data_IF_708998834847
#
_entry.id   IF_708998834847
#
_cell.length_a   1.000
_cell.length_b   1.000
_cell.length_c   1.000
_cell.angle_alpha   90.00
_cell.angle_beta   90.00
_cell.angle_gamma   90.00
#
_symmetry.space_group_name_H-M   'P 1'
#
loop_
_entity.id
_entity.type
_entity.pdbx_description
1 polymer ?
#
# COMPACT_ATOMS: atom_id res chain seq x y z
N UNK A 1 12.52 30.57 -73.98
CA UNK A 1 11.66 31.48 -74.51
C UNK A 1 10.19 32.19 -74.02
N UNK A 2 10.00 33.08 -73.30
CA UNK A 2 8.10 33.73 -72.75
C UNK A 2 7.93 33.74 -73.80
N UNK A 3 6.47 32.93 -73.70
CA UNK A 3 5.54 33.20 -74.51
C UNK A 3 4.93 34.65 -74.46
N UNK A 4 5.24 35.36 -73.83
CA UNK A 4 4.60 36.70 -73.46
C UNK A 4 5.59 37.57 -74.52
N UNK A 5 7.45 37.06 -74.73
CA UNK A 5 7.98 37.82 -75.43
C UNK A 5 7.70 37.37 -77.15
N UNK A 6 7.25 36.23 -77.45
CA UNK A 6 6.78 35.79 -78.55
C UNK A 6 5.62 36.61 -78.53
N UNK A 7 4.48 36.88 -78.52
CA UNK A 7 3.45 37.49 -78.76
C UNK A 7 3.67 38.89 -78.98
N UNK A 8 4.37 39.41 -77.66
CA UNK A 8 5.09 40.96 -78.25
C UNK A 8 6.12 40.76 -79.37
N UNK A 9 6.38 40.30 -80.05
CA UNK A 9 7.56 39.73 -81.18
C UNK A 9 6.08 40.17 -82.52
N UNK A 10 5.58 39.20 -81.75
CA UNK A 10 4.54 39.18 -83.57
C UNK A 10 3.69 40.26 -83.22
N UNK A 11 3.53 40.81 -82.43
CA UNK A 11 2.23 42.17 -81.94
C UNK A 11 3.29 43.35 -82.93
N UNK A 12 4.55 43.41 -82.34
CA UNK A 12 5.55 44.27 -83.26
C UNK A 12 6.03 44.21 -84.90
N UNK A 13 5.79 42.86 -85.37
CA UNK A 13 5.71 42.30 -86.30
C UNK A 13 4.54 42.97 -87.33
N UNK A 14 3.61 42.58 -86.75
CA UNK A 14 2.26 43.43 -87.12
C UNK A 14 1.67 45.27 -87.35
N UNK A 15 2.50 45.62 -86.04
CA UNK A 15 2.79 47.09 -85.82
C UNK A 15 3.77 47.44 -87.19
N UNK A 16 4.80 47.09 -87.23
CA UNK A 16 5.29 47.88 -87.99
C UNK A 16 5.49 47.03 -90.27
N UNK A 17 4.83 46.28 -89.99
CA UNK A 17 4.19 45.85 -91.36
C UNK A 17 3.81 47.64 -91.99
N UNK A 18 3.90 46.96 -93.09
CA UNK A 18 2.93 48.12 -94.75
C UNK A 18 1.77 47.91 -94.74
N UNK A 19 1.30 48.67 -94.63
CA UNK A 19 -0.46 48.82 -95.01
C UNK A 19 -0.62 48.89 -96.09
N UNK A 20 -1.48 48.22 -96.68
CA UNK A 20 -2.17 48.96 -98.16
C UNK A 20 -3.05 50.16 -97.96
N UNK A 21 -2.99 51.32 -98.87
CA UNK A 21 -3.73 51.83 -98.78
C UNK A 21 -5.31 52.22 -99.50
N UNK A 22 -6.22 52.57 -98.53
CA UNK A 22 -7.59 51.82 -99.04
C UNK A 22 -8.12 50.60 -99.25
N UNK A 23 -7.22 49.78 -98.19
CA UNK A 23 -7.82 48.56 -97.80
C UNK A 23 -7.29 48.22 -96.24
N UNK A 24 -7.93 47.27 -95.77
CA UNK A 24 -7.48 46.73 -93.82
C UNK A 24 -6.43 45.72 -94.22
N UNK A 25 -5.48 45.61 -95.50
CA UNK A 25 -4.86 44.75 -95.52
C UNK A 25 -3.30 44.85 -94.97
N UNK A 26 -2.42 43.94 -94.42
CA UNK A 26 -1.32 44.00 -94.20
C UNK A 26 -0.68 43.65 -94.15
N UNK A 27 1.04 43.44 -95.35
CA UNK A 27 1.78 42.97 -96.13
C UNK A 27 2.91 42.31 -95.18
N UNK A 28 3.09 41.26 -94.77
CA UNK A 28 3.90 40.47 -93.79
C UNK A 28 4.80 39.51 -94.53
N UNK A 29 6.21 39.58 -94.26
CA UNK A 29 7.14 38.27 -94.71
C UNK A 29 6.34 36.85 -93.91
N UNK A 30 6.71 36.44 -94.85
CA UNK A 30 5.58 34.78 -94.36
C UNK A 30 6.86 34.10 -93.48
N UNK A 31 8.36 34.39 -94.09
CA UNK A 31 8.88 33.83 -93.13
C UNK A 31 9.43 33.87 -91.92
N UNK A 32 9.08 35.67 -91.58
CA UNK A 32 9.49 36.43 -89.96
C UNK A 32 8.18 35.75 -89.28
N UNK A 33 7.17 35.47 -89.93
CA UNK A 33 5.61 35.39 -89.55
C UNK A 33 5.69 33.74 -88.89
N UNK A 34 6.49 33.07 -89.59
CA UNK A 34 6.36 31.31 -89.43
C UNK A 34 7.29 31.02 -88.45
N UNK A 35 8.35 31.85 -88.36
CA UNK A 35 9.43 31.54 -87.36
C UNK A 35 9.02 31.80 -86.28
N UNK A 36 7.99 32.72 -86.15
CA UNK A 36 7.37 33.01 -84.29
C UNK A 36 6.61 32.07 -84.19
N UNK A 37 6.02 31.44 -85.54
CA UNK A 37 4.52 30.47 -85.09
C UNK A 37 6.01 29.11 -84.61
N UNK A 38 6.47 28.99 -85.12
CA UNK A 38 7.44 27.60 -84.88
C UNK A 38 7.73 28.05 -83.54
N UNK A 39 8.42 28.49 -83.24
CA UNK A 39 8.53 29.14 -81.78
C UNK A 39 7.89 29.30 -80.72
N UNK A 40 6.28 29.35 -80.76
CA UNK A 40 5.34 29.68 -80.04
C UNK A 40 5.05 27.73 -79.84
N UNK A 41 4.92 27.04 -81.20
CA UNK A 41 4.74 25.33 -81.37
C UNK A 41 5.49 24.72 -80.41
N UNK A 42 6.55 25.04 -79.82
CA UNK A 42 7.49 24.59 -79.53
C UNK A 42 7.97 24.71 -78.11
N UNK A 43 7.81 26.05 -77.44
CA UNK A 43 7.39 27.18 -76.40
C UNK A 43 6.43 26.38 -75.72
N UNK A 44 5.18 27.14 -76.24
CA UNK A 44 3.82 27.09 -75.22
C UNK A 44 3.42 25.77 -74.87
N UNK A 45 3.75 24.25 -75.25
CA UNK A 45 3.17 23.16 -74.77
C UNK A 45 3.81 22.88 -73.73
N UNK A 46 5.30 22.98 -73.98
CA UNK A 46 6.15 22.90 -72.61
C UNK A 46 6.08 24.01 -71.22
N UNK A 47 5.46 25.17 -71.62
CA UNK A 47 5.35 26.14 -70.47
C UNK A 47 3.89 25.99 -69.93
N UNK A 48 3.08 25.29 -70.73
CA UNK A 48 1.95 24.16 -70.27
C UNK A 48 2.03 23.28 -69.44
N UNK A 49 3.05 22.21 -69.67
CA UNK A 49 2.89 20.88 -68.81
C UNK A 49 3.68 21.52 -68.27
N UNK A 50 4.87 22.53 -67.91
CA UNK A 50 5.23 22.78 -66.62
C UNK A 50 4.46 23.43 -65.63
N UNK A 51 3.56 24.44 -65.80
CA UNK A 51 2.00 25.04 -65.12
C UNK A 51 1.54 23.89 -64.94
N UNK A 52 0.96 22.97 -65.23
CA UNK A 52 0.36 21.58 -65.04
C UNK A 52 1.33 20.94 -63.86
N UNK A 53 2.40 21.03 -64.20
CA UNK A 53 3.15 19.93 -63.21
C UNK A 53 2.99 20.72 -61.94
N UNK A 54 3.56 22.33 -61.67
CA UNK A 54 3.18 23.33 -60.68
C UNK A 54 2.07 23.15 -59.84
N UNK A 55 0.92 22.69 -60.52
CA UNK A 55 -0.30 22.87 -60.27
C UNK A 55 -0.86 21.34 -59.25
N UNK A 56 -0.28 20.43 -60.14
CA UNK A 56 -0.27 18.92 -59.31
C UNK A 56 0.82 19.15 -58.19
N UNK A 57 1.53 19.43 -58.18
CA UNK A 57 2.87 19.32 -56.93
C UNK A 57 2.68 20.78 -55.90
N UNK A 58 2.02 21.71 -55.78
CA UNK A 58 0.81 22.51 -55.26
C UNK A 58 0.17 21.44 -54.13
N UNK A 59 -1.13 21.13 -55.43
CA UNK A 59 -1.84 20.03 -54.49
C UNK A 59 -1.79 18.77 -54.15
N UNK A 60 -0.66 18.34 -54.57
CA UNK A 60 -0.04 17.24 -53.05
C UNK A 60 0.72 17.71 -52.04
N UNK A 61 1.04 19.34 -52.23
CA UNK A 61 1.82 19.60 -50.75
C UNK A 61 0.43 20.10 -49.47
N UNK A 62 -0.46 20.38 -50.83
CA UNK A 62 -1.84 21.02 -49.90
C UNK A 62 -2.36 19.70 -48.81
N UNK A 63 -2.58 18.57 -50.06
CA UNK A 63 -2.79 17.46 -49.18
C UNK A 63 -2.30 16.59 -48.49
N UNK A 64 -1.02 17.03 -48.52
CA UNK A 64 0.12 16.58 -47.46
C UNK A 64 0.56 17.59 -46.02
N UNK A 65 0.32 18.94 -46.41
CA UNK A 65 0.08 19.53 -45.22
C UNK A 65 -1.57 19.49 -44.37
N UNK A 66 -2.67 19.28 -44.80
CA UNK A 66 -3.63 19.04 -44.25
C UNK A 66 -3.85 17.79 -43.44
N UNK A 67 -3.19 16.19 -44.11
CA UNK A 67 -2.92 15.22 -43.57
C UNK A 67 -1.87 15.32 -42.52
N UNK A 68 -0.82 16.37 -42.63
CA UNK A 68 0.05 16.36 -41.18
C UNK A 68 -0.55 17.21 -39.89
N UNK A 69 -1.40 18.20 -40.54
CA UNK A 69 -2.08 18.79 -39.47
C UNK A 69 -3.31 18.40 -39.09
N UNK A 70 -3.85 17.42 -39.58
CA UNK A 70 -4.79 16.64 -39.26
C UNK A 70 -4.26 15.57 -38.34
N UNK A 71 -3.25 14.67 -38.51
CA UNK A 71 -2.63 13.62 -37.50
C UNK A 71 -1.93 14.72 -36.26
N UNK A 72 -1.64 15.86 -35.94
CA UNK A 72 -0.95 16.72 -35.23
C UNK A 72 -2.13 16.83 -34.17
N UNK A 73 -3.27 17.35 -34.65
CA UNK A 73 -4.49 17.54 -33.62
C UNK A 73 -5.10 16.29 -33.23
N UNK A 74 -4.83 15.16 -33.90
CA UNK A 74 -5.15 13.91 -33.71
C UNK A 74 -4.06 13.47 -32.10
N UNK A 75 -2.89 13.81 -32.50
CA UNK A 75 -1.86 13.38 -31.05
C UNK A 75 -2.28 14.40 -29.98
N UNK A 76 -2.10 15.63 -30.15
CA UNK A 76 -2.46 16.47 -29.45
C UNK A 76 -3.90 16.20 -28.35
N UNK A 77 -4.81 15.91 -29.17
CA UNK A 77 -5.74 15.40 -28.41
C UNK A 77 -5.73 14.16 -27.72
N UNK A 78 -5.39 13.53 -28.18
CA UNK A 78 -4.63 12.34 -27.34
C UNK A 78 -4.02 12.55 -26.18
N UNK A 79 -2.68 13.40 -26.59
CA UNK A 79 -1.96 13.64 -25.11
C UNK A 79 -2.89 14.62 -24.48
N UNK A 80 -3.41 15.19 -24.42
CA UNK A 80 -4.79 16.50 -23.34
C UNK A 80 -5.51 15.43 -22.51
N UNK A 81 -6.25 14.19 -23.33
CA UNK A 81 -6.91 13.41 -22.81
C UNK A 81 -5.93 12.43 -21.72
N UNK A 82 -4.62 12.16 -22.22
CA UNK A 82 -4.10 11.61 -21.41
C UNK A 82 -3.37 12.13 -20.12
N UNK A 83 -3.17 13.60 -20.13
CA UNK A 83 -2.67 14.15 -19.71
C UNK A 83 -4.19 14.84 -18.10
N UNK A 84 -5.30 14.99 -18.71
CA UNK A 84 -6.88 14.66 -17.91
C UNK A 84 -7.16 13.61 -17.00
N UNK A 85 -6.77 12.46 -17.58
CA UNK A 85 -6.70 11.14 -17.30
C UNK A 85 -5.58 10.80 -15.39
N UNK A 86 -4.38 11.61 -16.37
CA UNK A 86 -3.54 11.49 -15.43
C UNK A 86 -3.71 12.47 -13.98
N UNK A 87 -4.15 13.57 -14.29
CA UNK A 87 -4.31 14.68 -13.19
C UNK A 87 -5.61 13.91 -12.59
N UNK A 88 -6.85 13.74 -13.00
CA UNK A 88 -8.14 12.75 -12.33
C UNK A 88 -7.43 11.59 -11.03
N UNK A 89 -6.81 10.61 -12.20
CA UNK A 89 -6.08 9.48 -11.27
C UNK A 89 -5.23 10.40 -10.02
N UNK A 90 -4.43 11.35 -10.47
CA UNK A 90 -3.50 12.25 -9.23
C UNK A 90 -4.33 12.95 -8.21
N UNK A 91 -5.51 13.47 -8.39
CA UNK A 91 -6.83 13.82 -7.18
C UNK A 91 -7.59 12.54 -6.43
N UNK A 92 -7.31 11.87 -6.90
CA UNK A 92 -8.05 10.46 -6.35
C UNK A 92 -7.26 9.71 -5.58
N UNK A 93 -6.04 9.62 -5.81
CA UNK A 93 -4.93 9.35 -5.71
C UNK A 93 -4.55 10.04 -4.10
N UNK A 94 -4.46 11.22 -4.25
CA UNK A 94 -4.52 11.95 -3.34
C UNK A 94 -5.49 12.34 -1.88
N UNK A 95 -6.75 12.09 -2.52
CA UNK A 95 -7.79 12.26 -1.59
C UNK A 95 -8.03 10.66 -0.87
N UNK A 96 -7.45 9.51 -1.85
CA UNK A 96 -7.68 8.14 -0.59
C UNK A 96 -6.40 8.20 0.00
N UNK A 97 -5.44 8.91 -0.16
CA UNK A 97 -4.27 9.05 0.70
C UNK A 97 -4.27 10.12 1.84
N UNK A 98 -5.13 11.33 1.97
CA UNK A 98 -5.83 11.91 3.26
C UNK A 98 -6.11 11.29 3.70
N UNK A 99 -7.47 10.29 3.26
CA UNK A 99 -8.46 9.44 3.75
C UNK A 99 -7.51 7.91 4.65
N UNK A 100 -6.49 7.79 4.05
CA UNK A 100 -5.68 6.57 4.75
C UNK A 100 -4.96 7.46 6.12
N UNK A 101 -4.28 8.56 5.93
CA UNK A 101 -4.09 9.24 7.10
C UNK A 101 -4.79 9.78 8.46
N UNK A 102 -5.84 10.11 7.76
CA UNK A 102 -6.83 10.11 8.95
C UNK A 102 -7.20 9.04 9.19
N UNK A 103 -7.51 7.96 9.04
CA UNK A 103 -7.92 6.45 9.58
C UNK A 103 -6.96 6.52 10.40
N UNK A 104 -5.75 6.36 9.74
CA UNK A 104 -4.51 6.08 10.50
C UNK A 104 -4.17 6.59 11.94
N UNK A 105 -4.45 8.18 11.91
CA UNK A 105 -4.43 8.86 12.80
C UNK A 105 -5.12 8.47 14.20
N UNK A 106 -6.78 8.41 13.51
CA UNK A 106 -7.86 7.99 14.18
C UNK A 106 -7.62 6.95 15.33
N UNK A 107 -7.01 5.46 14.08
CA UNK A 107 -6.75 4.41 14.65
C UNK A 107 -5.63 4.54 15.65
N UNK A 108 -4.23 4.90 16.13
CA UNK A 108 -3.31 5.27 16.39
C UNK A 108 -3.89 5.97 18.10
N UNK A 109 -4.67 7.43 17.39
CA UNK A 109 -5.54 7.92 19.00
C UNK A 109 -6.01 6.88 20.10
N UNK A 110 -6.90 6.37 19.27
CA UNK A 110 -7.77 4.82 19.75
C UNK A 110 -7.01 4.14 20.07
N UNK A 111 -5.33 3.33 19.64
CA UNK A 111 -4.84 2.15 20.43
C UNK A 111 -4.14 3.34 21.42
N UNK A 112 -3.64 4.13 21.37
CA UNK A 112 -2.94 5.05 22.58
C UNK A 112 -3.75 5.33 23.40
N UNK A 113 -5.30 5.43 23.58
CA UNK A 113 -6.06 5.96 24.46
C UNK A 113 -6.47 4.53 25.20
N UNK A 114 -6.65 3.21 24.60
CA UNK A 114 -6.91 2.16 25.17
C UNK A 114 -5.92 1.31 25.50
N UNK A 115 -4.17 2.12 25.25
CA UNK A 115 -3.00 1.68 26.07
C UNK A 115 -3.28 2.17 27.61
N UNK A 116 -3.66 3.35 27.45
CA UNK A 116 -3.13 4.65 28.79
C UNK A 116 -4.88 3.94 29.91
N UNK A 117 -6.08 3.74 28.96
CA UNK A 117 -6.77 2.93 30.30
C UNK A 117 -6.48 1.77 30.85
N UNK A 118 -5.61 0.74 29.87
CA UNK A 118 -5.30 -0.33 30.02
C UNK A 118 -4.28 -0.28 31.40
N UNK A 119 -3.41 0.76 31.36
CA UNK A 119 -2.37 0.84 32.10
C UNK A 119 -2.49 1.45 33.39
N UNK A 120 -3.33 2.13 33.08
CA UNK A 120 -3.88 2.38 34.51
C UNK A 120 -5.22 1.34 35.74
N UNK A 121 -6.01 0.85 34.95
CA UNK A 121 -6.62 -0.02 35.24
C UNK A 121 -5.32 -1.18 35.68
N UNK A 122 -4.00 -1.72 35.06
CA UNK A 122 -3.54 -2.70 35.69
C UNK A 122 -2.84 -2.37 36.92
N UNK A 123 -2.47 -0.97 36.64
CA UNK A 123 -1.74 -0.30 37.97
C UNK A 123 -2.78 -0.34 39.16
N UNK A 124 -4.19 -0.05 39.32
CA UNK A 124 -4.94 -0.16 39.97
C UNK A 124 -5.24 -1.33 40.91
N UNK A 125 -5.28 -2.58 40.18
CA UNK A 125 -5.50 -4.40 40.26
C UNK A 125 -3.94 -4.61 40.96
N UNK A 126 -3.02 -3.58 40.56
CA UNK A 126 -1.41 -4.19 41.21
C UNK A 126 -1.07 -3.21 42.69
N UNK A 127 -2.11 -2.32 42.81
CA UNK A 127 -1.60 -1.62 44.09
C UNK A 127 -2.84 -2.56 44.98
N UNK A 128 -4.25 -2.96 44.30
CA UNK A 128 -4.99 -3.73 45.00
C UNK A 128 -4.14 -4.89 45.71
N UNK A 129 -4.09 -5.91 44.94
CA UNK A 129 -2.75 -6.77 44.95
C UNK A 129 -2.12 -6.85 46.42
N UNK A 130 -1.39 -5.54 45.86
CA UNK A 130 -0.45 -5.02 47.06
C UNK A 130 -1.12 -4.97 48.48
N UNK A 131 -2.05 -4.11 48.38
CA UNK A 131 -2.61 -4.39 49.92
C UNK A 131 -2.75 -5.33 50.28
N UNK A 132 -3.85 -6.03 49.56
CA UNK A 132 -4.15 -7.62 49.83
C UNK A 132 -3.23 -8.24 50.06
N UNK A 133 -2.38 -8.92 49.51
CA UNK A 133 -0.98 -9.18 50.19
C UNK A 133 -0.46 -8.58 51.84
N UNK A 134 -0.42 -7.19 51.49
CA UNK A 134 -0.12 -6.43 53.05
C UNK A 134 -1.17 -7.02 53.88
N UNK A 135 -1.99 -7.14 53.83
CA UNK A 135 -3.32 -7.21 54.94
C UNK A 135 -3.04 -8.64 55.45
N UNK A 136 -2.95 -9.59 54.57
CA UNK A 136 -2.64 -10.81 55.30
C UNK A 136 -1.45 -10.95 55.72
N UNK A 137 -0.27 -10.38 55.53
CA UNK A 137 0.68 -10.37 56.27
C UNK A 137 1.14 -10.32 57.19
N UNK A 138 0.07 -8.85 57.69
CA UNK A 138 -0.03 -8.25 58.82
C UNK A 138 -0.83 -9.36 59.45
N UNK A 139 -2.30 -9.96 58.92
CA UNK A 139 -2.99 -10.63 59.96
C UNK A 139 -2.31 -12.26 60.50
N UNK A 140 -1.14 -12.21 59.60
CA UNK A 140 -0.30 -13.36 59.93
C UNK A 140 1.00 -13.49 61.18
N UNK A 141 1.20 -12.13 60.78
CA UNK A 141 2.09 -11.22 62.25
C UNK A 141 1.62 -11.35 63.49
N UNK A 142 -0.01 -10.56 63.39
CA UNK A 142 -0.61 -10.50 64.40
C UNK A 142 -0.81 -12.31 65.06
N UNK A 143 -0.99 -12.80 64.49
CA UNK A 143 -1.37 -14.36 64.96
C UNK A 143 -0.24 -14.78 65.39
N UNK A 144 1.02 -14.86 64.40
CA UNK A 144 1.69 -15.08 65.32
C UNK A 144 2.67 -14.40 66.79
N UNK A 145 2.65 -13.26 67.25
CA UNK A 145 2.49 -12.52 67.98
C UNK A 145 1.52 -13.14 69.03
N UNK A 146 0.35 -13.26 68.83
CA UNK A 146 -0.38 -14.00 70.15
C UNK A 146 -0.01 -15.51 70.11
N UNK A 147 0.83 -16.05 69.45
CA UNK A 147 1.05 -17.52 69.83
C UNK A 147 2.30 -17.34 70.77
N UNK A 148 3.26 -16.40 69.98
CA UNK A 148 4.78 -16.01 70.99
C UNK A 148 3.96 -15.64 72.30
N UNK A 149 3.09 -14.94 72.57
CA UNK A 149 2.85 -14.76 73.65
C UNK A 149 2.29 -15.64 74.80
N UNK A 150 1.51 -16.41 73.96
CA UNK A 150 0.90 -17.51 74.79
C UNK A 150 1.70 -18.75 75.03
N UNK A 151 2.91 -18.88 74.48
CA UNK A 151 4.08 -19.74 74.09
C UNK A 151 4.93 -18.91 75.85
N UNK A 152 5.47 -17.58 76.01
CA UNK A 152 6.03 -16.82 77.16
C UNK A 152 5.18 -17.26 78.27
N UNK A 153 3.82 -17.08 78.25
CA UNK A 153 3.18 -17.46 79.27
C UNK A 153 3.08 -18.79 80.23
N UNK A 154 3.32 -19.77 79.20
CA UNK A 154 3.26 -21.25 79.40
C UNK A 154 4.70 -21.42 80.20
N UNK A 155 5.61 -20.65 79.50
CA UNK A 155 6.87 -21.01 80.18
C UNK A 155 7.39 -20.33 81.14
N UNK A 156 7.02 -19.22 81.93
CA UNK A 156 6.84 -18.31 82.99
C UNK A 156 5.92 -19.30 83.70
N UNK A 157 4.34 -20.03 83.81
CA UNK A 157 3.67 -20.34 84.40
C UNK A 157 4.61 -22.01 84.91
N UNK A 158 5.52 -22.42 83.74
CA UNK A 158 6.07 -23.62 84.21
C UNK A 158 7.16 -23.30 84.90
N UNK A 159 7.90 -22.25 85.12
CA UNK A 159 9.04 -21.93 86.01
C UNK A 159 8.88 -22.12 87.05
N UNK A 160 7.26 -21.02 87.25
CA UNK A 160 6.77 -20.97 88.76
C UNK A 160 6.08 -22.28 89.30
N UNK A 161 5.72 -22.81 88.66
CA UNK A 161 5.51 -24.68 89.11
C UNK A 161 6.69 -25.19 89.49
N UNK A 162 8.27 -24.85 89.02
CA UNK A 162 9.48 -25.47 89.72
C UNK A 162 9.98 -25.10 90.40
N UNK A 163 9.65 -23.89 91.02
CA UNK A 163 9.91 -23.01 91.98
C UNK A 163 9.06 -23.35 93.31
N UNK A 164 8.16 -23.93 93.12
CA UNK A 164 6.77 -24.04 94.29
C UNK A 164 6.83 -25.59 94.74
N UNK A 165 7.92 -26.40 94.36
CA UNK A 165 8.32 -27.38 94.61
C UNK A 165 8.86 -27.51 96.27
N UNK A 166 8.33 -27.53 97.23
CA UNK A 166 9.01 -28.40 98.11
C UNK A 166 9.65 -29.83 98.52
N UNK A 167 10.73 -29.53 98.81
CA UNK A 167 11.60 -31.10 98.78
C UNK A 167 11.15 -31.81 99.65
N UNK A 168 10.22 -32.94 99.38
CA UNK A 168 10.05 -34.11 100.26
C UNK A 168 10.30 -35.18 99.88
N UNK A 169 12.01 -35.55 100.59
CA UNK A 169 12.36 -36.84 100.14
C UNK A 169 11.46 -38.25 100.76
N UNK A 170 11.45 -39.22 99.72
CA UNK A 170 11.41 -40.37 99.10
C UNK A 170 10.68 -41.15 100.00
N UNK A 171 9.62 -42.19 99.81
CA UNK A 171 10.03 -43.63 100.50
C UNK A 171 9.21 -44.91 99.43
N UNK A 172 9.59 -45.68 98.93
CA UNK A 172 9.06 -46.94 98.01
C UNK A 172 8.51 -47.72 99.05
N UNK A 173 7.33 -48.29 98.19
CA UNK A 173 7.02 -49.75 98.48
C UNK A 173 6.38 -50.33 97.35
N UNK A 174 6.43 -51.64 97.19
CA UNK A 174 7.34 -52.51 96.42
C UNK A 174 6.06 -53.64 96.22
N UNK A 175 5.34 -54.15 94.77
CA UNK A 175 4.91 -55.05 94.15
C UNK A 175 3.37 -55.63 94.39
N UNK A 176 2.48 -56.13 93.63
CA UNK A 176 2.20 -57.65 92.93
C UNK A 176 1.53 -57.73 91.51
N UNK A 177 1.80 -58.70 90.80
CA UNK A 177 1.72 -59.16 89.40
C UNK A 177 0.46 -59.71 89.69
N UNK A 178 -0.34 -59.88 88.55
CA UNK A 178 -0.53 -61.15 87.48
C UNK A 178 -0.88 -60.92 86.22
N UNK A 179 0.10 -61.69 85.89
CA UNK A 179 -0.42 -62.27 83.84
C UNK A 179 -1.79 -62.04 83.53
N UNK A 180 -1.53 -62.46 81.97
CA UNK A 180 -0.85 -62.86 81.19
C UNK A 180 -1.84 -63.11 79.43
N UNK A 181 -1.31 -63.09 78.29
CA UNK A 181 -2.09 -63.59 77.41
C UNK A 181 -2.16 -62.76 75.45
N UNK A 182 -1.45 -62.86 75.25
CA UNK A 182 -0.88 -62.06 73.65
C UNK A 182 -1.42 -63.94 73.01
N UNK A 183 -1.60 -63.99 71.01
CA UNK A 183 -0.66 -63.47 70.37
C UNK A 183 -1.47 -62.85 69.14
N UNK A 184 -0.84 -62.19 68.83
CA UNK A 184 -1.53 -61.88 67.27
C UNK A 184 -2.14 -63.14 66.18
N UNK A 185 -2.73 -63.06 65.48
CA UNK A 185 -1.54 -63.23 63.43
C UNK A 185 -2.19 -62.10 62.46
N UNK A 186 -1.13 -62.20 62.12
CA UNK A 186 -1.00 -61.83 60.71
C UNK A 186 -1.23 -62.62 59.10
N UNK A 187 -2.01 -62.18 58.66
CA UNK A 187 -2.18 -62.81 57.01
C UNK A 187 -2.39 -62.40 56.00
N UNK A 188 -1.57 -61.64 54.88
CA UNK A 188 -1.31 -61.77 53.37
C UNK A 188 -2.74 -61.58 52.84
N UNK A 189 -2.87 -61.53 51.28
CA UNK A 189 -1.45 -61.15 50.24
C UNK A 189 -1.73 -59.70 49.25
N UNK A 190 -0.83 -59.45 48.13
CA UNK A 190 -0.64 -58.90 47.04
C UNK A 190 -1.64 -59.87 46.16
N UNK A 191 -1.80 -59.30 44.64
CA UNK A 191 -1.66 -58.13 43.68
C UNK A 191 -2.88 -58.05 43.06
N UNK A 192 -2.85 -56.58 41.66
CA UNK A 192 -2.13 -57.28 40.48
C UNK A 192 -2.52 -55.73 39.52
N UNK A 193 -1.79 -55.79 38.40
CA UNK A 193 -1.92 -55.08 37.14
C UNK A 193 -3.14 -54.93 36.57
N UNK A 194 -3.18 -53.94 35.71
CA UNK A 194 -4.38 -53.69 34.81
C UNK A 194 -4.02 -52.05 34.34
N UNK A 195 -3.41 -52.38 32.89
CA UNK A 195 -3.52 -52.50 31.67
C UNK A 195 -5.06 -51.80 31.52
N UNK A 196 -4.98 -50.82 30.35
CA UNK A 196 -5.30 -51.09 28.82
C UNK A 196 -5.45 -49.47 28.32
N UNK A 197 -4.19 -49.25 27.60
CA UNK A 197 -4.27 -49.26 25.93
C UNK A 197 -5.66 -48.08 25.53
N UNK A 198 -5.15 -47.06 25.09
CA UNK A 198 -5.04 -47.30 23.58
C UNK A 198 -5.90 -46.35 23.01
N UNK A 199 -6.27 -45.06 22.60
CA UNK A 199 -6.93 -44.51 21.93
C UNK A 199 -6.04 -43.56 21.13
N UNK A 200 -5.63 -44.37 19.61
CA UNK A 200 -5.32 -43.54 18.15
C UNK A 200 -6.20 -42.58 17.57
N UNK A 201 -6.24 -41.71 17.58
CA UNK A 201 -6.41 -41.52 15.97
C UNK A 201 -6.84 -39.83 15.79
N UNK A 202 -6.12 -39.11 14.31
CA UNK A 202 -6.70 -37.58 13.77
C UNK A 202 -5.45 -36.95 13.58
N UNK A 203 -5.12 -37.16 12.40
CA UNK A 203 -3.86 -36.78 12.13
C UNK A 203 -4.59 -35.21 11.71
N UNK A 204 -3.36 -34.47 11.07
CA UNK A 204 -3.47 -33.23 10.43
C UNK A 204 -3.79 -32.93 8.88
N UNK A 205 -5.05 -32.37 8.76
CA UNK A 205 -4.74 -31.10 7.43
C UNK A 205 -6.11 -30.38 7.03
N UNK A 206 -6.02 -29.24 7.16
CA UNK A 206 -6.04 -29.02 5.68
C UNK A 206 -5.79 -27.24 5.36
N UNK A 207 -5.18 -26.88 4.25
CA UNK A 207 -4.89 -26.12 3.80
C UNK A 207 -5.70 -24.73 3.83
N UNK A 208 -5.47 -23.24 4.01
CA UNK A 208 -5.54 -22.83 2.59
C UNK A 208 -5.03 -20.96 3.10
#
# INVERSE_FOLDING_TARGET
MDILYLIDRLENLIASSRRVPLTNQVILKEGDILNIIDQMRTSIPEEVKQARRIIQEKERILAQAQADASALLARAQEETNRAIDREGLLVIAEERSQEMIQSANLRSQDIIRRAEEHAEQLKADADGYALETLRNLREHLLHVETEVSRTILSIERGIDSLQDQPTTILEEEVVEEEENTLPEPSDLPTPRRSSLAADTIGGPNVFS
#
